data_IF_601215818621
#
_entry.id   IF_601215818621
#
_cell.length_a   1.000
_cell.length_b   1.000
_cell.length_c   1.000
_cell.angle_alpha   90.00
_cell.angle_beta   90.00
_cell.angle_gamma   90.00
#
_symmetry.space_group_name_H-M   'P 1'
#
loop_
_entity.id
_entity.type
_entity.pdbx_description
1 polymer ?
#
# COMPACT_ATOMS: atom_id res chain seq x y z
N UNK A 1 -8.55 -2.42 -2.25
CA UNK A 1 -7.18 -1.60 -2.41
C UNK A 1 -6.69 -0.95 -3.91
N UNK A 2 -6.81 -1.90 -5.17
CA UNK A 2 -6.92 -1.33 -6.51
C UNK A 2 -7.45 -0.65 -7.13
N UNK A 3 -8.68 -0.17 -6.30
CA UNK A 3 -9.66 0.98 -6.90
C UNK A 3 -9.37 2.13 -6.01
N UNK A 4 -8.65 2.18 -4.57
CA UNK A 4 -8.15 3.36 -4.14
C UNK A 4 -7.23 4.34 -4.91
N UNK A 5 -6.00 3.47 -5.41
CA UNK A 5 -4.79 3.93 -5.49
C UNK A 5 -5.49 4.84 -7.50
N UNK A 6 -5.96 3.69 -8.43
CA UNK A 6 -6.59 4.72 -9.36
C UNK A 6 -7.91 5.73 -9.38
N UNK A 7 -8.21 5.79 -8.16
CA UNK A 7 -9.33 6.84 -7.80
C UNK A 7 -8.54 8.08 -7.43
N UNK A 8 -7.68 7.73 -6.73
CA UNK A 8 -6.55 9.18 -6.18
C UNK A 8 -6.20 9.38 -7.11
N UNK A 9 -5.54 8.74 -8.31
CA UNK A 9 -5.06 8.94 -9.84
C UNK A 9 -5.57 9.56 -10.24
N UNK A 10 -7.17 9.13 -10.41
CA UNK A 10 -8.01 10.13 -11.62
C UNK A 10 -8.22 11.18 -10.87
N UNK A 11 -8.56 11.55 -9.57
CA UNK A 11 -8.68 12.60 -8.74
C UNK A 11 -8.11 13.39 -8.81
N UNK A 12 -6.61 13.59 -8.56
CA UNK A 12 -5.73 14.19 -8.16
C UNK A 12 -5.33 14.49 -10.08
N UNK A 13 -5.04 13.53 -11.26
CA UNK A 13 -5.40 14.29 -12.63
C UNK A 13 -5.93 14.89 -12.77
N UNK A 14 -7.17 14.55 -12.82
CA UNK A 14 -8.49 15.96 -13.18
C UNK A 14 -8.41 16.91 -12.25
N UNK A 15 -8.21 16.57 -11.24
CA UNK A 15 -7.94 18.15 -9.96
C UNK A 15 -6.52 18.83 -10.52
N UNK A 16 -5.23 18.35 -10.82
CA UNK A 16 -4.74 19.18 -11.90
C UNK A 16 -4.62 19.72 -13.29
N UNK A 17 -5.48 19.43 -13.83
CA UNK A 17 -6.24 19.85 -15.16
C UNK A 17 -6.79 21.20 -15.21
N UNK A 18 -6.64 22.06 -13.82
CA UNK A 18 -7.68 23.33 -13.62
C UNK A 18 -9.02 23.12 -13.36
N UNK A 19 -9.79 21.70 -12.75
CA UNK A 19 -10.88 21.71 -12.80
C UNK A 19 -11.53 21.42 -13.98
N UNK A 20 -11.37 21.66 -15.18
CA UNK A 20 -12.63 21.53 -16.30
C UNK A 20 -12.97 20.04 -16.18
N UNK A 21 -11.72 18.97 -15.99
CA UNK A 21 -12.36 17.98 -16.35
C UNK A 21 -12.88 17.39 -15.70
N UNK A 22 -12.89 17.65 -14.42
CA UNK A 22 -13.45 17.38 -13.01
C UNK A 22 -15.15 18.06 -13.29
N UNK A 23 -14.96 19.42 -13.50
CA UNK A 23 -16.45 19.84 -13.97
C UNK A 23 -17.53 18.79 -15.27
N UNK A 24 -16.34 18.44 -15.94
CA UNK A 24 -17.16 17.75 -17.18
C UNK A 24 -17.57 16.43 -16.75
N UNK A 25 -17.24 15.77 -15.39
CA UNK A 25 -17.51 14.57 -14.80
C UNK A 25 -18.34 14.91 -13.77
N UNK A 26 -18.81 16.21 -13.26
CA UNK A 26 -19.33 16.53 -12.65
C UNK A 26 -20.58 17.00 -12.85
N UNK A 27 -21.09 17.65 -13.90
CA UNK A 27 -21.47 18.34 -14.86
C UNK A 27 -22.58 17.21 -15.95
N UNK A 28 -21.79 16.41 -16.36
CA UNK A 28 -21.96 15.54 -17.00
C UNK A 28 -23.14 14.69 -16.76
N UNK A 29 -24.02 14.38 -16.12
CA UNK A 29 -25.28 13.84 -15.84
C UNK A 29 -25.35 12.53 -16.15
N UNK A 30 -24.03 11.81 -16.18
CA UNK A 30 -23.70 10.57 -17.25
C UNK A 30 -24.05 9.56 -16.48
N UNK A 31 -24.46 9.05 -15.21
CA UNK A 31 -24.75 7.84 -14.54
C UNK A 31 -25.60 8.08 -13.56
N UNK A 32 -25.07 9.23 -12.47
CA UNK A 32 -26.06 9.17 -11.49
C UNK A 32 -27.02 11.07 -11.19
N UNK A 33 -26.76 11.46 -12.00
CA UNK A 33 -27.84 12.78 -12.98
C UNK A 33 -26.73 13.86 -12.48
N UNK A 34 -27.36 15.31 -12.63
CA UNK A 34 -26.44 16.43 -12.34
C UNK A 34 -26.33 16.51 -11.17
N UNK A 35 -24.94 16.34 -10.51
CA UNK A 35 -24.80 16.93 -8.83
C UNK A 35 -24.76 18.30 -8.78
N UNK A 36 -25.09 18.80 -7.83
CA UNK A 36 -25.83 19.83 -7.02
C UNK A 36 -24.31 20.64 -6.60
N UNK A 37 -23.60 21.73 -6.91
CA UNK A 37 -22.44 22.28 -6.62
C UNK A 37 -22.77 22.20 -4.79
N UNK A 38 -21.53 21.92 -4.93
CA UNK A 38 -21.21 21.87 -3.62
C UNK A 38 -21.07 20.39 -2.74
N UNK A 39 -21.77 19.42 -3.67
CA UNK A 39 -21.50 18.06 -3.10
C UNK A 39 -20.58 16.88 -3.30
N UNK A 40 -20.25 16.49 -2.36
CA UNK A 40 -18.99 15.31 -2.78
C UNK A 40 -19.25 13.93 -3.62
N UNK A 41 -20.30 13.49 -4.08
CA UNK A 41 -20.94 13.20 -5.32
C UNK A 41 -20.47 12.70 -6.46
N UNK A 42 -19.79 13.52 -7.24
CA UNK A 42 -18.67 13.38 -8.05
C UNK A 42 -17.66 12.46 -8.11
N UNK A 43 -17.26 11.99 -6.85
CA UNK A 43 -16.09 11.10 -6.35
C UNK A 43 -16.67 9.59 -6.71
N UNK A 44 -17.61 9.08 -7.16
CA UNK A 44 -18.67 8.29 -7.50
C UNK A 44 -18.16 8.08 -9.51
N UNK A 45 -18.47 9.08 -9.81
CA UNK A 45 -18.12 9.46 -11.41
C UNK A 45 -16.43 9.08 -11.61
N UNK A 46 -15.70 9.67 -10.75
CA UNK A 46 -14.08 8.89 -11.03
C UNK A 46 -13.91 7.67 -10.93
N UNK A 47 -14.55 7.22 -9.95
CA UNK A 47 -14.86 5.50 -10.00
C UNK A 47 -14.86 5.16 -11.13
N UNK A 48 -16.29 5.26 -11.97
CA UNK A 48 -16.67 5.30 -12.96
C UNK A 48 -15.87 5.40 -14.49
N UNK A 49 -14.90 6.61 -14.56
CA UNK A 49 -14.25 6.53 -15.56
C UNK A 49 -13.63 5.42 -15.82
N UNK A 50 -12.90 4.75 -14.67
CA UNK A 50 -12.15 3.57 -14.91
C UNK A 50 -13.16 2.54 -15.32
N UNK A 51 -13.77 2.11 -15.30
CA UNK A 51 -15.29 0.99 -15.64
C UNK A 51 -14.87 1.35 -17.11
N UNK A 52 -14.85 2.11 -17.75
CA UNK A 52 -14.47 2.37 -19.08
C UNK A 52 -13.39 1.72 -19.96
N UNK A 53 -11.99 1.77 -18.96
CA UNK A 53 -10.69 1.24 -19.63
C UNK A 53 -10.84 -0.25 -18.50
N UNK A 54 -11.43 -0.85 -17.47
CA UNK A 54 -11.39 -2.13 -17.26
C UNK A 54 -12.38 -2.96 -18.04
N UNK A 55 -13.41 -2.48 -18.39
CA UNK A 55 -14.81 -3.48 -19.15
C UNK A 55 -13.38 -3.83 -20.43
N UNK A 56 -13.43 -3.25 -21.42
CA UNK A 56 -11.96 -3.37 -22.60
C UNK A 56 -11.05 -4.66 -22.30
N UNK A 57 -10.42 -4.38 -21.14
CA UNK A 57 -9.40 -4.78 -20.38
C UNK A 57 -9.59 -6.24 -20.27
N UNK A 58 -10.96 -6.10 -19.26
CA UNK A 58 -11.58 -7.60 -18.92
C UNK A 58 -11.66 -8.26 -20.33
N UNK A 59 -12.37 -7.88 -21.12
CA UNK A 59 -12.71 -8.75 -22.24
C UNK A 59 -11.75 -8.99 -23.22
N UNK A 60 -10.64 -8.53 -22.94
CA UNK A 60 -9.35 -8.62 -23.96
C UNK A 60 -8.46 -10.03 -23.16
N UNK A 61 -8.75 -9.61 -21.88
CA UNK A 61 -8.16 -11.06 -21.11
C UNK A 61 -9.03 -12.43 -21.24
N UNK A 62 -10.14 -11.79 -21.20
CA UNK A 62 -11.00 -13.09 -21.07
C UNK A 62 -11.14 -13.89 -22.78
N UNK A 63 -10.57 -13.37 -23.97
CA UNK A 63 -10.81 -13.77 -25.23
C UNK A 63 -9.34 -13.63 -25.81
N UNK A 64 -8.38 -13.63 -25.05
CA UNK A 64 -6.62 -13.53 -25.96
C UNK A 64 -6.45 -13.99 -24.30
N UNK A 65 -6.45 -14.26 -23.64
CA UNK A 65 -5.48 -15.14 -22.61
C UNK A 65 -6.07 -16.36 -22.59
N UNK A 66 -4.76 -16.93 -22.56
CA UNK A 66 -5.32 -18.71 -22.37
C UNK A 66 -4.66 -18.98 -20.96
N UNK A 67 -5.84 -20.73 -20.37
CA UNK A 67 -5.36 -20.95 -19.36
C UNK A 67 -3.92 -21.89 -19.34
N UNK A 68 -2.62 -21.70 -18.68
CA UNK A 68 -2.02 -22.56 -19.00
C UNK A 68 -2.36 -23.90 -17.81
N UNK A 69 -2.89 -24.95 -18.52
CA UNK A 69 -3.13 -26.00 -18.26
C UNK A 69 -2.16 -26.71 -16.98
N UNK A 70 -1.33 -26.95 -17.22
CA UNK A 70 0.11 -26.92 -16.42
C UNK A 70 0.38 -26.50 -15.04
N UNK A 71 -0.41 -24.88 -15.03
CA UNK A 71 -0.49 -24.10 -14.25
C UNK A 71 -1.68 -23.82 -13.29
N UNK A 72 -2.26 -23.29 -14.36
CA UNK A 72 -4.12 -23.51 -13.89
C UNK A 72 -4.51 -25.02 -12.88
N UNK A 73 -4.62 -24.91 -11.71
CA UNK A 73 -5.75 -26.33 -11.55
C UNK A 73 -7.36 -26.44 -12.97
N UNK A 74 -7.28 -27.54 -12.44
CA UNK A 74 -8.77 -27.94 -13.01
C UNK A 74 -9.61 -27.91 -11.91
N UNK A 75 -10.10 -26.33 -12.28
CA UNK A 75 -11.85 -25.82 -11.23
C UNK A 75 -12.54 -26.49 -11.18
N UNK A 76 -13.09 -27.65 -12.29
CA UNK A 76 -14.31 -28.13 -12.72
C UNK A 76 -15.27 -27.14 -13.60
N UNK A 77 -16.46 -27.03 -13.04
CA UNK A 77 -17.28 -25.94 -13.24
C UNK A 77 -17.18 -24.43 -12.73
N UNK A 78 -17.07 -23.63 -13.82
CA UNK A 78 -16.82 -21.96 -13.25
C UNK A 78 -17.46 -21.30 -12.18
N UNK A 79 -19.07 -21.87 -11.99
CA UNK A 79 -20.19 -21.15 -11.29
C UNK A 79 -19.69 -21.86 -9.61
N UNK A 80 -19.21 -23.21 -9.62
CA UNK A 80 -18.85 -23.74 -8.38
C UNK A 80 -17.97 -23.12 -8.12
N UNK A 81 -16.98 -23.04 -8.45
CA UNK A 81 -15.00 -22.27 -8.32
C UNK A 81 -15.85 -20.73 -7.41
N UNK A 82 -16.17 -20.32 -8.44
CA UNK A 82 -16.92 -18.56 -8.38
C UNK A 82 -17.30 -18.86 -6.90
N UNK A 83 -18.78 -19.54 -6.44
CA UNK A 83 -19.03 -20.18 -5.44
C UNK A 83 -18.33 -20.16 -4.12
N UNK A 84 -16.93 -21.01 -4.40
CA UNK A 84 -16.33 -21.34 -3.55
C UNK A 84 -15.64 -20.25 -2.82
N UNK A 85 -14.46 -19.46 -3.75
CA UNK A 85 -14.13 -18.31 -3.59
C UNK A 85 -14.61 -17.17 -3.37
N UNK A 86 -15.90 -16.66 -3.30
CA UNK A 86 -16.90 -15.65 -3.04
C UNK A 86 -17.29 -16.21 -1.32
N UNK A 87 -17.61 -17.56 -0.80
CA UNK A 87 -17.65 -18.04 0.06
C UNK A 87 -16.20 -18.25 1.04
N UNK A 88 -14.87 -18.20 0.47
CA UNK A 88 -13.68 -18.01 1.32
C UNK A 88 -13.67 -16.41 1.57
N UNK A 89 -13.89 -15.38 0.69
CA UNK A 89 -13.86 -14.29 0.65
C UNK A 89 -14.17 -13.51 1.91
N UNK A 90 -16.34 -14.32 1.59
CA UNK A 90 -16.92 -13.84 3.10
C UNK A 90 -16.66 -14.06 4.43
N UNK A 91 -16.31 -15.30 4.52
CA UNK A 91 -15.71 -15.65 5.89
C UNK A 91 -14.37 -14.76 6.16
N UNK A 92 -13.33 -14.25 5.37
CA UNK A 92 -11.85 -13.71 5.51
C UNK A 92 -12.85 -12.10 5.99
N UNK A 93 -14.06 -11.50 5.18
CA UNK A 93 -14.51 -10.33 5.94
C UNK A 93 -14.63 -10.34 7.26
N UNK A 94 -15.53 -11.69 8.00
CA UNK A 94 -15.79 -11.74 9.16
C UNK A 94 -14.87 -11.16 10.25
N UNK A 95 -13.78 -11.65 10.18
CA UNK A 95 -12.85 -11.26 11.11
C UNK A 95 -12.32 -9.66 10.93
N UNK A 96 -12.11 -9.13 9.83
CA UNK A 96 -11.70 -8.23 9.40
C UNK A 96 -12.64 -6.88 10.20
N UNK A 97 -13.75 -7.19 9.44
CA UNK A 97 -14.94 -6.06 10.08
C UNK A 97 -15.65 -6.19 11.99
N UNK A 98 -14.92 -7.49 12.18
CA UNK A 98 -14.89 -7.18 13.81
C UNK A 98 -13.68 -6.56 14.06
N UNK A 99 -12.60 -6.69 13.84
CA UNK A 99 -11.19 -6.50 14.31
C UNK A 99 -11.40 -4.46 13.90
N UNK A 100 -11.77 -4.26 13.01
CA UNK A 100 -12.05 -2.66 12.49
C UNK A 100 -12.74 -2.48 13.58
N UNK A 101 -14.15 -2.95 14.23
CA UNK A 101 -15.13 -2.82 14.95
C UNK A 101 -14.50 -2.01 16.24
N UNK A 102 -13.69 -3.52 16.46
CA UNK A 102 -12.94 -3.18 17.84
C UNK A 102 -12.12 -2.76 17.99
N UNK A 103 -11.52 -1.95 17.18
CA UNK A 103 -10.21 -0.62 16.73
C UNK A 103 -10.74 0.56 16.76
N UNK A 104 -11.70 0.77 16.02
CA UNK A 104 -12.32 1.95 15.86
C UNK A 104 -13.08 2.70 17.39
N UNK A 105 -13.00 3.71 17.23
CA UNK A 105 -13.27 4.53 18.52
C UNK A 105 -14.98 5.29 17.94
N UNK A 106 -16.13 5.40 19.11
CA UNK A 106 -17.08 5.45 18.97
C UNK A 106 -17.64 6.96 18.12
N UNK A 107 -18.14 6.71 17.23
CA UNK A 107 -19.82 5.53 17.04
C UNK A 107 -19.29 4.64 15.91
N UNK A 108 -18.45 4.69 15.74
CA UNK A 108 -17.90 3.58 14.57
C UNK A 108 -17.27 1.93 14.81
N UNK A 109 -17.43 2.41 16.11
CA UNK A 109 -16.59 1.25 16.64
C UNK A 109 -16.82 1.46 18.22
N UNK A 110 -15.85 0.41 18.97
CA UNK A 110 -16.14 0.28 20.63
C UNK A 110 -14.50 1.31 21.21
N UNK A 111 -13.38 1.01 20.10
CA UNK A 111 -12.25 1.54 20.98
C UNK A 111 -11.92 0.65 21.63
N UNK A 112 -11.74 -0.47 21.57
CA UNK A 112 -11.18 -1.89 22.79
C UNK A 112 -10.10 -1.88 22.74
N UNK A 113 -9.03 -1.97 21.52
CA UNK A 113 -8.18 -2.45 21.30
C UNK A 113 -6.99 -1.65 20.27
N UNK A 114 -5.87 -1.35 20.57
CA UNK A 114 -4.89 -0.64 19.85
C UNK A 114 -4.81 -1.68 18.28
N UNK A 115 -4.29 -0.83 17.71
CA UNK A 115 -3.56 -1.13 16.33
C UNK A 115 -3.14 -1.97 16.55
N UNK A 116 -2.01 -2.31 17.01
CA UNK A 116 -1.12 -3.17 17.05
C UNK A 116 -1.73 -4.27 17.60
N UNK A 117 -2.62 -4.39 18.04
CA UNK A 117 -3.30 -6.09 18.39
C UNK A 117 -4.54 -6.56 17.05
N UNK A 118 -5.15 -5.45 16.76
CA UNK A 118 -5.95 -5.54 16.06
C UNK A 118 -5.85 -6.23 14.13
N UNK A 119 -4.19 -5.69 13.79
CA UNK A 119 -4.10 -5.85 12.98
C UNK A 119 -3.34 -7.73 12.93
N UNK A 120 -2.54 -8.21 13.77
CA UNK A 120 -2.33 -9.77 14.05
C UNK A 120 -3.63 -10.45 14.97
N UNK A 121 -4.33 -10.09 15.42
CA UNK A 121 -5.52 -10.59 15.61
C UNK A 121 -6.80 -11.28 14.26
N UNK A 122 -6.85 -9.83 13.61
CA UNK A 122 -7.56 -9.88 12.23
C UNK A 122 -6.83 -11.07 11.38
N UNK A 123 -5.69 -11.22 11.09
CA UNK A 123 -4.94 -11.83 10.61
C UNK A 123 -4.80 -13.57 10.89
N UNK A 124 -4.73 -13.49 12.30
CA UNK A 124 -4.74 -15.11 12.67
C UNK A 124 -6.11 -15.57 12.89
N UNK A 125 -7.17 -14.72 13.32
CA UNK A 125 -8.46 -15.21 13.28
C UNK A 125 -9.13 -15.52 11.63
N UNK A 126 -8.95 -14.87 10.71
CA UNK A 126 -9.00 -14.59 9.31
C UNK A 126 -8.31 -16.28 8.79
N UNK A 127 -7.40 -16.43 9.12
CA UNK A 127 -6.59 -17.55 8.71
C UNK A 127 -7.18 -18.40 9.37
N UNK A 128 -7.74 -18.85 10.63
CA UNK A 128 -7.99 -19.50 11.48
C UNK A 128 -9.59 -20.11 11.26
N UNK A 129 -10.47 -18.82 10.63
CA UNK A 129 -11.66 -18.92 10.10
C UNK A 129 -11.80 -20.13 8.94
N UNK A 130 -10.66 -19.35 7.98
CA UNK A 130 -10.64 -19.53 6.57
C UNK A 130 -10.28 -21.69 6.80
N UNK A 131 -9.49 -21.78 7.88
CA UNK A 131 -9.15 -22.99 8.06
C UNK A 131 -10.21 -24.02 8.63
N UNK A 132 -10.59 -23.83 9.68
CA UNK A 132 -12.61 -24.57 10.57
C UNK A 132 -13.36 -24.54 9.25
N UNK A 133 -14.01 -23.57 8.30
CA UNK A 133 -15.01 -23.39 7.49
C UNK A 133 -14.33 -23.74 6.17
N UNK A 134 -13.35 -24.39 6.06
CA UNK A 134 -13.11 -25.23 4.69
C UNK A 134 -13.69 -26.80 5.22
N UNK A 135 -14.39 -27.03 3.60
CA UNK A 135 -15.27 -28.30 4.04
C UNK A 135 -14.77 -29.15 2.52
N UNK A 136 -14.97 -30.37 2.42
CA UNK A 136 -14.66 -31.47 1.27
C UNK A 136 -13.50 -31.15 0.65
N UNK A 137 -13.10 -31.04 -0.88
CA UNK A 137 -12.19 -30.70 -1.31
C UNK A 137 -11.63 -29.30 -1.27
N UNK A 138 -12.07 -28.19 -0.78
CA UNK A 138 -11.55 -27.22 -0.29
C UNK A 138 -10.71 -27.84 1.12
N UNK A 139 -11.20 -27.79 1.79
CA UNK A 139 -10.30 -28.35 3.56
C UNK A 139 -8.50 -28.82 2.84
N UNK A 140 -8.96 -29.79 1.50
CA UNK A 140 -7.75 -30.26 1.11
C UNK A 140 -6.76 -29.22 0.47
N UNK A 141 -7.07 -28.22 0.00
CA UNK A 141 -6.68 -27.11 -0.70
C UNK A 141 -6.24 -26.04 0.01
N UNK A 142 -6.71 -26.01 0.99
CA UNK A 142 -6.36 -24.77 2.04
C UNK A 142 -5.34 -25.67 3.07
N UNK A 143 -5.10 -27.13 3.56
CA UNK A 143 -4.28 -27.54 4.14
C UNK A 143 -2.96 -27.36 3.32
N UNK A 144 -2.98 -27.69 2.14
CA UNK A 144 -1.93 -27.65 1.08
C UNK A 144 -1.09 -26.18 1.04
N UNK A 145 -2.11 -25.27 1.02
CA UNK A 145 -1.81 -23.48 1.04
C UNK A 145 -0.96 -23.28 2.58
N UNK A 146 -1.67 -23.73 3.69
CA UNK A 146 -0.72 -23.98 5.43
C UNK A 146 0.40 -24.46 5.81
N UNK A 147 0.83 -24.87 4.53
CA UNK A 147 2.12 -25.72 4.53
C UNK A 147 3.53 -24.37 4.10
N UNK A 148 2.74 -23.22 3.90
CA UNK A 148 3.88 -22.35 3.18
C UNK A 148 4.79 -21.53 4.29
N UNK A 149 3.40 -21.90 5.49
CA UNK A 149 3.82 -21.25 7.01
C UNK A 149 5.02 -22.29 7.87
N UNK A 150 5.24 -23.17 7.28
CA UNK A 150 6.81 -23.67 7.75
C UNK A 150 7.78 -23.47 6.98
N UNK A 151 7.64 -22.72 6.09
CA UNK A 151 9.27 -22.46 5.50
C UNK A 151 9.92 -20.80 6.12
N UNK A 152 10.89 -20.95 6.37
CA UNK A 152 11.37 -19.95 7.05
C UNK A 152 11.33 -18.54 5.61
N UNK A 153 12.17 -19.05 4.62
CA UNK A 153 11.41 -17.72 3.70
C UNK A 153 10.29 -17.23 3.81
N UNK A 154 8.94 -17.96 4.17
CA UNK A 154 7.68 -17.49 3.55
C UNK A 154 7.92 -16.06 4.73
N UNK A 155 8.15 -16.53 6.22
CA UNK A 155 8.38 -15.21 7.11
C UNK A 155 9.49 -13.70 6.59
N UNK A 156 10.51 -14.50 5.86
CA UNK A 156 11.32 -13.36 6.00
C UNK A 156 11.30 -12.28 4.36
N UNK A 157 10.16 -13.47 3.54
CA UNK A 157 9.68 -12.43 2.45
C UNK A 157 8.95 -11.63 2.82
N UNK A 158 7.74 -12.54 3.48
CA UNK A 158 6.69 -11.41 4.19
C UNK A 158 7.64 -10.23 4.72
N UNK A 159 8.39 -10.06 5.50
CA UNK A 159 8.53 -8.77 6.01
C UNK A 159 9.23 -7.93 4.92
N UNK A 160 10.48 -8.79 3.95
CA UNK A 160 10.83 -7.75 2.99
C UNK A 160 9.47 -7.10 1.69
N UNK A 161 9.01 -7.90 1.60
CA UNK A 161 7.46 -7.72 0.63
C UNK A 161 6.98 -6.35 1.59
N UNK A 162 6.38 -6.53 2.96
CA UNK A 162 6.12 -5.19 3.49
C UNK A 162 6.79 -3.90 3.09
N UNK A 163 8.16 -3.96 3.56
CA UNK A 163 9.33 -3.03 2.87
C UNK A 163 8.73 -2.18 1.21
N UNK A 164 8.68 -3.54 0.30
CA UNK A 164 8.62 -2.38 -0.53
C UNK A 164 7.47 -2.14 -1.12
N UNK A 165 6.38 -3.51 -1.17
CA UNK A 165 4.98 -3.04 -1.48
C UNK A 165 4.21 -2.26 0.16
N UNK A 166 4.32 -2.63 0.75
CA UNK A 166 3.49 -2.57 2.12
C UNK A 166 3.52 -0.90 2.43
N UNK A 167 4.86 -0.17 2.13
CA UNK A 167 5.13 1.03 1.70
C UNK A 167 4.49 1.41 0.92
N UNK A 168 4.94 1.21 -0.16
CA UNK A 168 4.28 1.62 -1.66
C UNK A 168 2.60 2.02 -1.38
N UNK A 169 1.87 0.92 -0.90
CA UNK A 169 0.49 1.34 -0.83
C UNK A 169 0.41 2.02 0.46
N UNK A 170 0.93 2.11 2.07
CA UNK A 170 0.95 3.15 3.10
C UNK A 170 1.45 4.56 2.97
N UNK A 171 2.31 4.85 2.12
CA UNK A 171 2.73 6.31 1.41
C UNK A 171 1.50 6.54 0.03
N UNK A 172 1.34 5.72 -0.52
CA UNK A 172 0.05 6.25 -1.55
C UNK A 172 -1.02 6.78 -0.80
N UNK A 173 -1.29 6.49 0.60
CA UNK A 173 -2.37 6.76 1.74
C UNK A 173 -2.19 7.65 2.41
N UNK A 174 -0.58 7.71 2.80
CA UNK A 174 -0.11 9.23 3.48
C UNK A 174 0.21 10.20 2.85
N UNK A 175 0.86 10.13 1.66
CA UNK A 175 1.10 11.37 0.23
C UNK A 175 -0.14 12.38 0.99
N UNK A 176 -0.80 12.12 0.46
CA UNK A 176 -2.17 13.26 0.57
C UNK A 176 -1.72 14.05 1.81
N UNK A 177 -2.49 12.91 2.99
CA UNK A 177 -2.74 13.55 4.21
C UNK A 177 -1.40 14.06 4.75
N UNK A 178 -0.03 13.81 4.78
CA UNK A 178 0.88 14.70 5.01
C UNK A 178 0.64 16.32 4.27
N UNK A 179 0.29 16.22 2.64
CA UNK A 179 0.73 17.44 1.89
C UNK A 179 -0.32 18.12 2.56
N UNK A 180 -1.81 18.49 3.44
CA UNK A 180 -2.91 18.35 3.62
C UNK A 180 -2.62 19.18 4.73
N UNK A 181 -2.06 17.97 6.03
CA UNK A 181 -1.77 18.39 6.73
C UNK A 181 -0.85 19.12 7.48
N UNK A 182 0.56 19.05 6.85
CA UNK A 182 2.15 19.37 7.50
C UNK A 182 2.27 20.85 6.33
N UNK A 183 1.81 20.85 5.28
CA UNK A 183 1.84 21.94 4.57
C UNK A 183 0.21 23.00 4.25
N UNK A 184 -0.47 22.30 4.15
CA UNK A 184 -1.64 22.65 4.11
C UNK A 184 -2.14 23.91 5.28
N UNK A 185 -1.40 23.76 6.42
CA UNK A 185 -0.98 24.89 7.54
C UNK A 185 -0.50 25.51 8.04
N UNK A 186 -0.33 26.87 8.39
CA UNK A 186 0.83 27.64 8.60
C UNK A 186 1.06 27.16 10.07
N UNK A 187 2.02 27.36 10.43
CA UNK A 187 3.02 27.18 11.88
C UNK A 187 3.51 28.02 12.38
N UNK A 188 2.53 29.50 13.10
CA UNK A 188 2.76 30.91 13.75
C UNK A 188 2.87 30.66 14.64
N UNK A 189 4.08 30.97 15.83
CA UNK A 189 4.04 31.04 17.41
C UNK A 189 3.14 31.64 17.29
N UNK A 190 2.25 31.96 18.59
CA UNK A 190 1.69 32.91 19.71
C UNK A 190 2.63 33.48 20.55
N UNK A 191 1.67 34.33 20.94
CA UNK A 191 2.83 35.74 22.04
C UNK A 191 3.87 35.16 23.22
N UNK A 192 3.42 33.75 23.67
CA UNK A 192 4.14 32.64 24.34
C UNK A 192 5.02 32.28 23.20
N UNK A 193 5.33 32.26 22.31
CA UNK A 193 6.66 31.55 21.62
C UNK A 193 6.27 29.79 21.16
N UNK A 194 4.81 29.48 21.54
CA UNK A 194 3.88 28.67 21.16
C UNK A 194 3.37 28.00 19.62
N UNK A 195 4.07 27.11 18.94
CA UNK A 195 3.25 27.12 17.43
C UNK A 195 2.46 26.50 17.23
N UNK A 196 1.00 27.28 16.93
CA UNK A 196 -0.34 27.23 16.56
C UNK A 196 -0.39 26.84 14.77
N UNK A 197 -1.23 25.66 15.01
CA UNK A 197 -1.82 25.05 14.15
C UNK A 197 -2.98 24.81 13.56
N UNK A 198 -3.39 26.22 13.54
CA UNK A 198 -4.97 26.40 13.22
C UNK A 198 -4.98 27.10 11.91
N UNK A 199 -4.20 28.03 11.43
CA UNK A 199 -4.36 28.98 10.57
C UNK A 199 -3.65 28.67 8.90
N UNK A 200 -4.39 28.66 8.15
CA UNK A 200 -4.68 27.39 6.72
C UNK A 200 -3.51 28.76 6.18
N UNK A 201 -2.53 27.75 5.27
CA UNK A 201 -1.59 27.87 4.90
C UNK A 201 -2.00 28.93 3.49
N UNK A 202 -2.14 30.04 3.13
CA UNK A 202 -2.94 30.13 0.98
C UNK A 202 -1.78 29.69 0.27
N UNK A 203 -0.29 29.40 0.66
CA UNK A 203 0.69 29.03 -0.11
C UNK A 203 0.65 27.65 0.07
N UNK A 204 -0.22 26.90 0.32
CA UNK A 204 -0.44 25.70 0.60
C UNK A 204 -0.11 24.60 -0.65
N UNK A 205 0.38 23.95 -1.18
CA UNK A 205 0.32 22.91 -1.99
C UNK A 205 -0.86 22.15 -2.18
N UNK A 206 -1.62 22.02 -3.49
CA UNK A 206 -2.55 21.11 -3.58
C UNK A 206 -2.26 19.52 -3.43
N UNK A 207 -2.97 18.46 -2.25
CA UNK A 207 -2.79 17.30 -2.46
C UNK A 207 -3.34 16.50 -3.53
N UNK A 208 -4.15 17.41 -4.45
CA UNK A 208 -4.72 16.72 -5.79
C UNK A 208 -3.68 16.89 -6.77
N UNK A 209 -2.81 17.76 -6.60
CA UNK A 209 -2.15 18.51 -8.04
C UNK A 209 -0.82 17.56 -7.78
N UNK A 210 -0.37 16.71 -6.51
CA UNK A 210 0.76 16.02 -6.42
C UNK A 210 0.78 14.37 -5.83
N UNK A 211 -0.38 14.42 -5.82
CA UNK A 211 -0.48 13.20 -4.63
C UNK A 211 -0.34 11.71 -5.78
N UNK A 212 -0.71 12.09 -6.93
CA UNK A 212 -0.57 10.64 -8.01
C UNK A 212 0.89 10.50 -8.27
N UNK A 213 2.02 11.49 -8.29
CA UNK A 213 2.90 11.31 -8.79
C UNK A 213 3.86 9.98 -8.33
N UNK A 214 3.77 10.01 -6.99
CA UNK A 214 4.47 8.74 -5.82
C UNK A 214 4.05 7.25 -6.62
N UNK A 215 2.53 7.00 -6.68
CA UNK A 215 2.08 6.03 -7.04
C UNK A 215 2.29 6.04 -8.32
N UNK A 216 2.31 6.83 -9.44
CA UNK A 216 2.30 6.27 -10.89
C UNK A 216 4.07 6.09 -10.92
N UNK A 217 4.80 6.79 -10.33
CA UNK A 217 6.21 6.40 -10.48
C UNK A 217 6.28 5.24 -10.27
N UNK A 218 6.18 4.74 -8.94
CA UNK A 218 6.71 3.50 -8.14
C UNK A 218 5.64 2.26 -8.76
N UNK A 219 4.60 2.95 -9.93
CA UNK A 219 3.67 1.34 -10.60
C UNK A 219 4.58 1.10 -11.79
N UNK A 220 5.31 2.42 -12.16
CA UNK A 220 6.07 2.63 -13.53
C UNK A 220 7.38 1.45 -13.65
N UNK A 221 8.13 1.83 -12.90
CA UNK A 221 9.09 1.15 -11.83
C UNK A 221 9.30 -0.22 -11.92
N UNK A 222 8.07 -0.84 -11.49
CA UNK A 222 8.03 -2.27 -11.02
C UNK A 222 8.54 -3.18 -12.12
N UNK A 223 8.07 -3.04 -13.28
CA UNK A 223 8.81 -4.05 -14.57
C UNK A 223 10.31 -3.49 -14.78
N UNK A 224 10.94 -2.36 -14.30
CA UNK A 224 12.66 -2.33 -14.55
C UNK A 224 12.72 -3.12 -13.15
N UNK A 225 12.56 -3.40 -12.05
CA UNK A 225 13.00 -3.66 -10.69
C UNK A 225 13.10 -5.44 -11.11
N UNK A 226 12.06 -5.73 -11.58
CA UNK A 226 12.10 -7.18 -12.27
C UNK A 226 13.15 -7.38 -13.11
N UNK A 227 13.09 -6.36 -14.02
CA UNK A 227 13.88 -6.95 -14.91
C UNK A 227 15.86 -6.53 -14.55
N UNK A 228 15.74 -5.84 -13.74
CA UNK A 228 16.95 -5.81 -12.99
C UNK A 228 17.43 -6.81 -12.21
N UNK A 229 16.66 -7.35 -11.58
CA UNK A 229 16.55 -8.29 -10.42
C UNK A 229 16.84 -9.41 -11.54
N UNK A 230 16.69 -9.91 -12.54
CA UNK A 230 16.54 -11.16 -13.40
C UNK A 230 18.25 -11.19 -13.74
N UNK A 231 18.87 -9.91 -14.10
CA UNK A 231 20.82 -9.88 -14.34
C UNK A 231 21.58 -10.09 -13.50
N UNK A 232 20.80 -9.26 -11.45
CA UNK A 232 22.12 -9.27 -10.59
C UNK A 232 21.28 -10.18 -9.77
N UNK A 233 20.22 -10.53 -9.83
CA UNK A 233 20.18 -11.29 -8.46
C UNK A 233 19.03 -10.06 -7.59
N UNK A 234 17.31 -11.21 -7.00
CA UNK A 234 16.53 -9.80 -6.55
C UNK A 234 17.36 -9.59 -5.24
N UNK A 235 17.98 -10.57 -4.40
CA UNK A 235 18.18 -10.32 -2.80
C UNK A 235 19.08 -8.76 -2.87
N UNK A 236 20.04 -8.78 -4.26
CA UNK A 236 21.21 -7.52 -4.69
C UNK A 236 20.38 -6.00 -4.11
N UNK A 237 19.53 -6.52 -5.25
CA UNK A 237 18.87 -5.40 -5.62
C UNK A 237 17.76 -5.29 -4.28
N UNK A 238 17.03 -5.63 -3.31
CA UNK A 238 16.46 -5.35 -2.58
C UNK A 238 17.46 -4.85 -1.55
N UNK A 239 18.84 -5.01 -1.03
CA UNK A 239 19.29 -4.41 -0.56
C UNK A 239 19.63 -3.31 -0.73
N UNK A 240 20.08 -2.61 -1.90
CA UNK A 240 20.21 -1.38 -2.17
C UNK A 240 18.93 -0.79 -2.12
N UNK A 241 18.11 -1.09 -2.76
CA UNK A 241 16.83 -0.80 -2.31
C UNK A 241 15.98 -0.23 -0.99
N UNK A 242 16.37 -0.92 -0.09
CA UNK A 242 16.32 -1.16 1.59
C UNK A 242 17.39 -0.04 1.77
N UNK A 243 18.67 0.08 1.85
CA UNK A 243 19.41 1.40 2.07
C UNK A 243 19.01 2.21 1.45
N UNK A 244 18.65 2.61 0.45
CA UNK A 244 17.91 3.96 -0.26
C UNK A 244 16.57 4.17 0.56
N UNK A 245 15.55 3.24 0.91
CA UNK A 245 14.89 3.88 1.90
C UNK A 245 14.71 4.10 3.19
N UNK A 246 16.15 3.39 3.82
CA UNK A 246 16.40 4.02 5.40
C UNK A 246 17.01 5.47 4.93
N UNK A 247 17.45 5.51 4.38
CA UNK A 247 17.94 7.30 4.15
C UNK A 247 17.09 8.18 3.43
N UNK A 248 16.31 8.03 2.73
CA UNK A 248 14.98 8.74 2.37
C UNK A 248 14.43 8.83 3.55
N UNK A 249 14.17 7.73 4.22
CA UNK A 249 12.81 7.71 5.40
C UNK A 249 13.47 8.79 6.46
N UNK A 250 14.73 8.65 6.49
CA UNK A 250 15.37 9.72 8.06
C UNK A 250 15.79 11.32 7.12
N UNK A 251 15.71 11.44 6.01
CA UNK A 251 15.92 12.59 4.97
C UNK A 251 14.30 13.28 5.29
N UNK A 252 13.16 12.52 4.19
CA UNK A 252 11.96 12.71 4.68
C UNK A 252 11.41 13.35 6.52
N UNK A 253 11.71 12.77 7.39
CA UNK A 253 11.33 12.82 8.80
C UNK A 253 12.13 14.11 9.09
N UNK A 254 13.17 14.80 8.40
CA UNK A 254 14.18 15.87 8.71
C UNK A 254 13.22 17.07 7.99
N UNK A 255 12.65 16.71 6.66
CA UNK A 255 12.26 17.86 6.13
C UNK A 255 10.75 18.29 6.72
N UNK A 256 10.31 17.07 7.11
CA UNK A 256 9.17 17.55 7.90
C UNK A 256 9.07 18.01 9.19
N UNK A 257 10.22 18.03 10.25
CA UNK A 257 10.15 18.66 10.83
C UNK A 257 10.65 20.15 10.79
N UNK A 258 11.36 20.03 9.62
CA UNK A 258 11.29 21.25 9.17
C UNK A 258 10.42 22.16 9.26
N UNK A 259 9.70 21.43 8.08
CA UNK A 259 8.11 22.15 7.90
C UNK A 259 7.22 22.62 9.00
N UNK A 260 7.36 21.02 9.79
CA UNK A 260 5.86 21.38 10.93
C UNK A 260 6.71 22.52 11.92
N UNK A 261 7.91 23.04 12.14
CA UNK A 261 8.46 24.18 12.89
C UNK A 261 8.11 25.53 12.53
N UNK A 262 8.18 25.76 10.81
CA UNK A 262 8.27 26.76 10.10
C UNK A 262 6.76 27.30 9.81
N UNK A 263 6.75 28.58 9.68
CA UNK A 263 5.80 29.82 9.49
C UNK A 263 5.47 29.77 7.92
N UNK A 264 6.51 29.30 6.91
CA UNK A 264 6.62 29.06 5.65
C UNK A 264 6.99 27.47 5.08
N UNK A 265 5.66 26.55 5.89
CA UNK A 265 5.85 25.36 5.21
C UNK A 265 6.24 25.13 4.26
N UNK A 266 5.88 25.81 3.24
CA UNK A 266 5.40 25.39 1.93
C UNK A 266 7.06 25.32 1.37
N UNK A 267 7.72 26.19 1.52
CA UNK A 267 9.41 26.17 0.84
C UNK A 267 9.94 25.03 1.17
N UNK A 268 9.72 24.03 2.04
CA UNK A 268 10.39 22.66 2.44
C UNK A 268 9.57 21.85 1.61
N UNK A 269 8.65 22.20 0.81
CA UNK A 269 7.64 21.10 -0.10
C UNK A 269 8.15 20.44 -1.52
N UNK A 270 9.04 21.06 -1.97
CA UNK A 270 9.59 20.69 -3.13
C UNK A 270 10.98 19.39 -2.64
N UNK A 271 11.81 19.49 -1.62
CA UNK A 271 12.29 18.54 -0.78
C UNK A 271 11.29 17.82 -0.35
N UNK A 272 10.72 17.77 0.49
CA UNK A 272 9.30 16.86 0.71
C UNK A 272 8.88 15.88 -0.51
N UNK A 273 8.82 16.47 -1.35
CA UNK A 273 7.95 15.53 -2.45
C UNK A 273 9.16 14.94 -3.39
N UNK A 274 10.12 15.71 -3.71
CA UNK A 274 11.07 14.67 -4.33
C UNK A 274 11.98 13.52 -3.76
N UNK A 275 12.08 14.00 -2.11
CA UNK A 275 12.21 12.69 -1.16
C UNK A 275 11.07 11.26 -1.28
N UNK A 276 9.84 12.04 -1.01
CA UNK A 276 8.66 10.63 -0.93
C UNK A 276 8.50 10.20 -2.46
N UNK A 277 9.12 11.15 -3.87
CA UNK A 277 8.97 10.25 -5.17
C UNK A 277 10.92 9.18 -5.18
N UNK A 278 11.37 9.33 -3.94
CA UNK A 278 12.80 8.64 -4.12
C UNK A 278 12.28 7.27 -3.27
N UNK A 279 11.22 7.45 -2.49
CA UNK A 279 11.05 6.37 -1.75
C UNK A 279 9.61 5.60 -2.54
N UNK A 280 8.72 6.42 -3.38
CA UNK A 280 7.73 5.55 -4.20
C UNK A 280 8.98 4.84 -5.45
N UNK A 281 9.83 5.53 -5.85
CA UNK A 281 10.58 4.95 -6.72
C UNK A 281 11.67 3.42 -6.34
N UNK A 282 11.83 3.75 -5.19
CA UNK A 282 12.77 2.49 -4.66
C UNK A 282 11.78 1.34 -4.40
N UNK A 283 10.56 1.36 -3.21
CA UNK A 283 9.28 0.72 -3.32
C UNK A 283 9.39 0.20 -4.26
N UNK A 284 9.27 0.77 -5.84
CA UNK A 284 8.53 0.01 -7.18
C UNK A 284 9.46 -0.54 -7.24
N UNK A 285 10.87 -0.38 -7.53
CA UNK A 285 11.71 -1.33 -7.85
C UNK A 285 12.10 -2.39 -7.07
N UNK A 286 12.26 -2.30 -5.93
CA UNK A 286 12.08 -3.29 -4.68
C UNK A 286 10.51 -4.03 -5.16
N UNK A 287 9.71 -3.75 -4.99
CA UNK A 287 8.37 -4.59 -5.35
C UNK A 287 8.52 -5.92 -6.41
N UNK A 288 9.79 -5.18 -7.84
CA UNK A 288 9.44 -6.24 -9.01
C UNK A 288 10.80 -6.95 -8.17
N UNK A 289 11.62 -6.63 -7.21
CA UNK A 289 12.81 -7.62 -7.03
C UNK A 289 11.93 -8.81 -6.06
N UNK A 290 11.26 -8.37 -5.32
CA UNK A 290 10.87 -9.26 -4.40
C UNK A 290 9.97 -10.53 -4.73
N UNK A 291 8.98 -9.55 -5.70
CA UNK A 291 8.07 -10.69 -5.90
C UNK A 291 9.02 -11.33 -7.08
N UNK A 292 9.34 -11.02 -7.91
CA UNK A 292 10.70 -12.36 -8.37
C UNK A 292 11.62 -13.47 -8.16
N UNK A 293 11.73 -12.61 -6.67
CA UNK A 293 12.43 -13.59 -5.76
C UNK A 293 11.61 -14.83 -5.44
N UNK A 294 10.63 -14.43 -4.98
CA UNK A 294 9.34 -15.56 -4.20
C UNK A 294 9.71 -16.58 -5.85
N UNK A 295 9.51 -15.92 -6.63
CA UNK A 295 9.18 -17.07 -7.52
C UNK A 295 10.50 -18.05 -8.10
N UNK A 296 11.57 -17.51 -7.90
CA UNK A 296 12.93 -18.34 -8.02
C UNK A 296 12.87 -19.43 -6.61
N UNK A 297 13.04 -18.57 -5.68
CA UNK A 297 12.66 -19.97 -3.91
C UNK A 297 11.44 -20.74 -3.67
N UNK A 298 10.75 -20.93 -4.28
CA UNK A 298 9.35 -21.05 -4.21
C UNK A 298 9.32 -21.69 -5.57
N UNK A 299 8.79 -23.37 -5.60
CA UNK A 299 8.13 -23.76 -6.67
C UNK A 299 6.85 -23.60 -7.28
N UNK A 300 6.71 -23.60 -8.24
CA UNK A 300 5.08 -23.31 -8.84
C UNK A 300 3.88 -23.37 -7.95
N UNK A 301 3.67 -24.47 -7.19
CA UNK A 301 2.66 -24.87 -6.48
C UNK A 301 2.52 -24.11 -5.02
N UNK A 302 4.00 -23.66 -4.53
CA UNK A 302 3.74 -22.82 -3.08
C UNK A 302 3.99 -21.30 -3.33
N UNK A 303 4.51 -20.98 -4.58
CA UNK A 303 5.36 -19.56 -5.05
C UNK A 303 3.23 -18.64 -4.95
N UNK A 304 2.63 -19.30 -5.85
CA UNK A 304 1.31 -18.49 -5.84
C UNK A 304 0.52 -18.28 -4.06
N UNK A 305 0.08 -19.08 -3.68
CA UNK A 305 0.16 -19.12 -2.00
C UNK A 305 0.92 -18.06 -1.61
N UNK A 306 2.46 -18.40 -1.06
CA UNK A 306 3.06 -17.68 -0.37
C UNK A 306 3.16 -15.60 -1.25
N UNK A 307 3.22 -15.86 -2.86
CA UNK A 307 2.80 -14.11 -2.85
C UNK A 307 1.35 -13.84 -2.48
N UNK A 308 -0.01 -14.64 -2.72
CA UNK A 308 -0.73 -14.38 -2.05
C UNK A 308 -1.05 -13.94 -0.04
N UNK A 309 -0.15 -14.42 0.35
CA UNK A 309 -0.15 -14.32 2.03
C UNK A 309 0.87 -13.00 2.01
N UNK A 310 1.64 -12.97 1.40
CA UNK A 310 3.08 -11.79 1.54
C UNK A 310 2.21 -10.42 0.98
N UNK A 311 1.47 -10.46 0.09
CA UNK A 311 0.41 -9.35 -0.55
C UNK A 311 -0.80 -9.03 0.49
N UNK A 312 -1.06 -9.94 0.71
CA UNK A 312 -1.96 -9.36 2.04
C UNK A 312 -1.76 -9.18 3.24
N UNK A 313 -0.53 -9.84 3.89
CA UNK A 313 -0.05 -8.96 4.88
C UNK A 313 0.41 -7.57 4.52
N UNK A 314 1.54 -7.12 3.47
CA UNK A 314 2.08 -5.78 3.25
C UNK A 314 0.91 -5.01 3.05
N UNK A 315 -0.10 -5.58 2.51
CA UNK A 315 -1.90 -4.70 2.28
C UNK A 315 -2.04 -3.80 3.56
N UNK A 316 -1.79 -4.20 4.18
CA UNK A 316 -1.95 -3.55 6.18
C UNK A 316 -0.96 -2.00 5.90
N UNK A 317 0.07 -2.02 5.46
CA UNK A 317 0.71 -0.77 5.09
C UNK A 317 0.07 0.29 4.77
N UNK A 318 -1.35 0.07 3.69
CA UNK A 318 -2.39 1.02 3.55
C UNK A 318 -3.23 1.98 5.10
N UNK A 319 -3.23 0.81 6.01
CA UNK A 319 -3.72 0.87 7.03
C UNK A 319 -3.14 2.13 8.19
N UNK A 320 -1.57 1.01 8.15
CA UNK A 320 -0.71 1.39 9.00
C UNK A 320 0.09 2.70 9.10
N UNK A 321 0.55 2.99 7.75
CA UNK A 321 1.39 4.36 7.36
C UNK A 321 0.58 5.63 7.71
N UNK A 322 -0.61 5.63 7.19
CA UNK A 322 -1.51 6.93 7.65
C UNK A 322 -1.63 7.44 9.01
N UNK A 323 -2.10 6.00 9.52
CA UNK A 323 -2.29 6.45 11.12
C UNK A 323 -1.12 6.82 12.08
N UNK A 324 0.37 5.97 11.67
CA UNK A 324 1.29 6.27 12.16
C UNK A 324 1.56 7.85 11.77
N UNK A 325 1.51 8.56 10.69
CA UNK A 325 2.12 9.82 10.46
C UNK A 325 0.99 10.31 11.38
N UNK A 326 -0.08 10.32 11.13
CA UNK A 326 -1.21 11.09 11.85
C UNK A 326 -1.16 10.92 13.25
N UNK A 327 -1.09 10.18 13.63
CA UNK A 327 -1.30 10.04 15.49
C UNK A 327 0.50 11.12 15.85
N UNK A 328 1.41 11.17 15.19
CA UNK A 328 2.51 11.17 15.44
C UNK A 328 2.60 13.28 14.50
N UNK A 329 1.62 13.54 13.76
CA UNK A 329 1.50 14.69 13.67
C UNK A 329 0.88 15.54 14.74
N UNK A 330 -0.27 14.78 15.48
CA UNK A 330 -1.33 14.55 16.20
C UNK A 330 -0.56 14.89 17.95
N UNK A 331 0.83 14.94 17.94
CA UNK A 331 1.70 14.70 18.43
C UNK A 331 2.64 15.70 18.68
N UNK A 332 2.88 16.58 17.72
CA UNK A 332 3.70 17.61 17.13
C UNK A 332 5.28 16.69 17.06
N UNK A 333 5.29 15.59 16.31
CA UNK A 333 6.37 15.25 16.23
C UNK A 333 6.29 14.07 15.11
N UNK A 334 6.11 14.94 13.66
CA UNK A 334 5.65 13.99 12.51
C UNK A 334 6.87 13.37 11.94
N UNK A 335 8.03 13.97 12.42
CA UNK A 335 9.47 12.99 12.04
C UNK A 335 9.65 11.69 12.68
N UNK A 336 9.57 11.88 13.67
CA UNK A 336 9.28 10.04 14.36
C UNK A 336 8.64 8.83 13.55
N UNK A 337 7.63 9.17 13.04
CA UNK A 337 6.48 7.99 12.05
C UNK A 337 7.61 8.22 11.08
N UNK A 338 8.48 8.85 10.41
CA UNK A 338 9.62 8.10 9.12
C UNK A 338 10.98 7.96 9.75
N UNK A 339 11.33 8.38 11.18
CA UNK A 339 12.63 7.35 11.81
C UNK A 339 11.73 5.74 11.98
N UNK A 340 10.38 5.88 12.56
CA UNK A 340 10.27 4.45 13.29
C UNK A 340 9.89 3.47 11.38
N UNK A 341 10.04 4.12 10.08
CA UNK A 341 9.83 3.50 9.27
C UNK A 341 11.51 2.58 9.29
N UNK A 342 12.43 4.15 9.02
CA UNK A 342 13.73 3.90 8.59
C UNK A 342 14.40 2.78 9.32
N UNK A 343 14.22 2.61 10.75
CA UNK A 343 14.12 1.48 11.72
C UNK A 343 13.98 0.25 11.62
N UNK A 344 12.03 0.07 10.68
CA UNK A 344 11.85 -0.97 10.35
C UNK A 344 13.07 -1.58 9.21
N UNK A 345 13.51 -0.94 7.82
CA UNK A 345 13.71 -0.50 6.81
C UNK A 345 15.21 -1.27 7.45
N UNK A 346 15.80 -0.34 7.77
CA UNK A 346 17.09 -1.23 8.43
C UNK A 346 16.99 -2.85 9.19
N UNK A 347 16.40 -2.85 9.68
CA UNK A 347 16.28 -4.03 10.28
C UNK A 347 15.72 -5.64 9.19
N UNK A 348 14.82 -4.67 8.49
CA UNK A 348 14.96 -5.70 6.72
C UNK A 348 16.07 -5.63 6.28
N UNK A 349 16.70 -4.82 5.95
CA UNK A 349 18.29 -4.97 5.19
C UNK A 349 19.28 -5.67 5.74
N UNK A 350 19.53 -5.84 7.22
CA UNK A 350 19.69 -7.03 7.99
C UNK A 350 19.09 -8.14 7.38
N UNK A 351 17.61 -8.63 7.67
CA UNK A 351 17.32 -9.88 7.29
C UNK A 351 17.64 -10.17 6.28
N UNK A 352 17.41 -9.58 5.17
CA UNK A 352 18.00 -9.73 4.09
C UNK A 352 19.04 -9.78 3.52
N UNK A 353 20.12 -9.63 4.21
CA UNK A 353 21.42 -10.05 3.99
C UNK A 353 21.82 -11.43 4.59
N UNK A 354 21.13 -11.71 5.78
CA UNK A 354 21.48 -12.54 6.87
C UNK A 354 20.63 -13.94 5.60
N UNK A 355 19.64 -13.24 5.35
CA UNK A 355 18.99 -15.00 4.71
C UNK A 355 19.41 -15.16 3.30
N UNK A 356 20.33 -13.97 2.35
CA UNK A 356 19.84 -14.35 0.83
C UNK A 356 21.50 -13.68 0.82
N UNK A 357 22.57 -12.67 1.34
CA UNK A 357 23.85 -12.18 0.84
C UNK A 357 24.75 -12.81 1.44
N UNK A 358 24.65 -12.98 2.93
CA UNK A 358 26.01 -13.62 4.01
C UNK A 358 26.41 -14.82 2.58
N UNK A 359 28.12 -15.20 3.21
CA UNK A 359 28.83 -15.88 2.78
C UNK A 359 27.88 -17.62 2.81
N UNK A 360 27.39 -17.80 4.02
CA UNK A 360 26.67 -18.71 3.93
C UNK A 360 25.16 -19.04 4.69
N UNK A 361 24.55 -18.33 2.96
CA UNK A 361 23.08 -17.50 3.18
C UNK A 361 22.30 -19.01 2.65
N UNK A 362 21.07 -19.18 3.33
CA UNK A 362 20.51 -19.99 3.18
C UNK A 362 20.13 -20.40 1.49
N UNK A 363 19.50 -19.24 0.70
CA UNK A 363 19.85 -19.56 -0.87
C UNK A 363 20.13 -18.46 -0.68
N UNK A 364 21.49 -18.37 -1.99
CA UNK A 364 22.54 -17.04 -2.34
C UNK A 364 21.71 -16.76 -3.08
N UNK A 365 21.56 -14.93 -3.29
CA UNK A 365 21.15 -14.10 -4.30
C UNK A 365 19.62 -15.01 -5.09
N UNK A 366 19.01 -15.26 -4.47
CA UNK A 366 17.82 -15.89 -5.48
C UNK A 366 17.33 -14.39 -6.58
#
# INVERSE_FOLDING_TARGET
MQIVIPLAMTLSIFGSLGGEPMTLLKDSGWIFGKIAAGTSTWIQNAGFAWVLSLVPLAALCWFGMNNLRTVSPDTGHPIVAFAKITYLYTLAFIPAILGLYLYLPRPTGIGLISMWVAIPLDIVSALLVMKLAAFGAMKEGVAKQFLIFRDKHTWSLTALYIVTFGSFIGFSMALPLSITVIFGISHVPDANGVLQHTLKNPNAPSAFTYAWIGPFVGAAVRPIGGWISDKVGGSIVTQIISAVMVAASVAVGYVMMQAYGSATPEQYFPAFLGLFIVLFFASGIGNGSTFRTIGVIFDRTQAGPVLGWTSAVAAYGAFVAPIVIGNQIKAGTPQYAMYGFAVFYAVCLVLNWWFYLRQNAYVKNP
#
